data_IF_450752487389
#
_entry.id   IF_450752487389
#
_cell.length_a   1.000
_cell.length_b   1.000
_cell.length_c   1.000
_cell.angle_alpha   90.00
_cell.angle_beta   90.00
_cell.angle_gamma   90.00
#
_symmetry.space_group_name_H-M   'P 1'
#
loop_
_entity.id
_entity.type
_entity.pdbx_description
1 polymer ?
#
# COMPACT_ATOMS: atom_id res chain seq x y z
N UNK A 1 39.30 -28.04 -10.42
CA UNK A 1 40.82 -27.78 -10.56
C UNK A 1 41.01 -26.18 -10.52
N UNK A 2 42.28 -26.03 -10.06
CA UNK A 2 43.36 -24.84 -9.09
C UNK A 2 42.07 -23.57 -8.44
N UNK A 3 41.93 -23.45 -7.71
CA UNK A 3 42.97 -22.82 -6.47
C UNK A 3 43.54 -21.61 -7.06
N UNK A 4 43.47 -20.58 -6.40
CA UNK A 4 45.08 -19.49 -6.21
C UNK A 4 44.25 -18.27 -5.02
N UNK A 5 44.25 -18.76 -4.14
CA UNK A 5 44.69 -17.81 -2.94
C UNK A 5 45.39 -16.83 -2.68
N UNK A 6 45.20 -15.42 -2.44
CA UNK A 6 46.07 -14.50 -1.67
C UNK A 6 45.47 -13.40 -0.66
N UNK A 7 46.25 -14.44 0.53
CA UNK A 7 46.55 -13.36 1.59
C UNK A 7 47.58 -12.45 1.74
N UNK A 8 47.95 -11.44 2.14
CA UNK A 8 48.13 -10.37 2.59
C UNK A 8 47.77 -9.40 3.68
N UNK A 9 47.94 -9.23 4.65
CA UNK A 9 48.86 -8.90 5.77
C UNK A 9 49.28 -7.73 6.08
N UNK A 10 48.77 -6.84 6.90
CA UNK A 10 49.89 -5.67 7.83
C UNK A 10 49.66 -4.29 7.80
N UNK A 11 49.94 -3.40 8.04
CA UNK A 11 50.38 -3.63 9.84
C UNK A 11 49.88 -2.32 10.50
N UNK A 12 50.18 -2.81 11.78
CA UNK A 12 49.72 -1.62 13.22
C UNK A 12 50.71 -0.20 12.91
N UNK A 13 50.80 1.27 13.41
CA UNK A 13 51.52 2.04 13.81
C UNK A 13 50.62 2.64 15.47
N UNK A 14 50.86 2.67 16.31
CA UNK A 14 50.73 3.40 17.54
C UNK A 14 51.50 4.94 17.65
N UNK A 15 50.93 5.95 17.82
CA UNK A 15 52.38 7.05 18.49
C UNK A 15 50.94 7.30 19.47
N UNK A 16 51.69 7.99 20.52
CA UNK A 16 51.01 8.13 22.22
C UNK A 16 52.01 9.77 22.18
N UNK A 17 51.84 10.59 23.44
CA UNK A 17 52.43 11.71 23.69
C UNK A 17 51.70 13.37 22.99
N UNK A 18 51.34 13.95 24.10
CA UNK A 18 51.37 14.05 25.36
C UNK A 18 51.94 15.72 25.33
N UNK A 19 51.37 16.03 27.08
CA UNK A 19 52.24 17.82 27.76
C UNK A 19 51.37 18.61 27.62
N UNK A 20 51.04 18.89 28.66
CA UNK A 20 50.89 19.93 30.38
C UNK A 20 51.17 21.24 29.86
N UNK A 21 50.60 21.88 30.44
CA UNK A 21 51.25 22.99 31.72
C UNK A 21 50.57 24.56 31.22
N UNK A 22 49.86 25.09 32.51
CA UNK A 22 50.70 26.42 32.59
C UNK A 22 49.54 27.29 33.07
N UNK A 23 49.27 27.19 34.58
CA UNK A 23 48.86 28.18 35.58
C UNK A 23 48.87 29.33 35.58
N UNK A 24 47.83 30.34 35.69
CA UNK A 24 47.72 31.68 36.14
C UNK A 24 46.73 32.59 37.00
N UNK A 25 46.54 32.35 37.82
CA UNK A 25 45.95 33.46 38.63
C UNK A 25 45.94 34.73 38.72
N UNK A 26 44.41 35.47 39.01
CA UNK A 26 44.53 36.96 40.39
C UNK A 26 43.04 36.92 39.88
N UNK A 27 42.32 36.98 41.21
CA UNK A 27 41.90 37.77 42.17
C UNK A 27 40.89 39.01 41.78
N UNK A 28 39.76 38.46 42.46
CA UNK A 28 39.01 40.28 42.80
C UNK A 28 37.40 40.39 43.17
N UNK A 29 36.59 39.50 44.13
CA UNK A 29 35.39 40.04 44.61
C UNK A 29 35.16 40.84 44.76
N UNK A 30 33.98 41.54 45.63
CA UNK A 30 32.97 40.73 46.11
C UNK A 30 31.37 41.67 45.31
N UNK A 31 30.55 40.65 45.34
CA UNK A 31 29.31 41.32 45.84
C UNK A 31 28.01 40.28 45.89
N UNK A 32 27.51 39.92 46.60
CA UNK A 32 26.62 38.80 46.68
C UNK A 32 25.09 40.01 46.75
N UNK A 33 24.04 39.41 46.19
CA UNK A 33 22.58 39.47 46.02
C UNK A 33 21.80 38.16 46.16
N UNK A 34 21.29 38.14 47.11
CA UNK A 34 20.58 36.76 46.54
C UNK A 34 19.41 36.57 45.20
N UNK A 35 19.08 35.56 44.17
CA UNK A 35 18.07 35.03 43.84
C UNK A 35 17.47 34.04 44.27
N UNK A 36 15.72 34.57 44.26
CA UNK A 36 14.79 33.37 44.44
C UNK A 36 14.73 32.06 43.30
N UNK A 37 14.54 30.95 44.27
CA UNK A 37 14.72 29.65 43.53
C UNK A 37 13.37 29.61 42.35
N UNK A 38 13.24 29.27 41.45
CA UNK A 38 12.47 28.89 39.99
C UNK A 38 11.81 27.43 40.62
N UNK A 39 10.90 27.53 41.04
CA UNK A 39 10.69 26.03 40.78
C UNK A 39 10.30 25.62 39.38
N UNK A 40 11.33 24.36 39.57
CA UNK A 40 10.81 23.35 37.88
C UNK A 40 9.35 23.28 37.97
N UNK A 41 8.75 23.37 37.23
CA UNK A 41 7.51 23.36 36.31
C UNK A 41 8.09 22.72 35.60
N UNK A 42 7.81 20.74 36.09
CA UNK A 42 7.85 19.89 35.01
C UNK A 42 6.61 19.75 34.13
N UNK A 43 6.82 20.78 32.84
CA UNK A 43 5.84 20.22 31.55
C UNK A 43 5.75 18.98 31.19
N UNK A 44 4.44 17.98 31.86
CA UNK A 44 3.41 16.98 31.12
C UNK A 44 3.71 17.59 29.89
N UNK A 45 3.65 17.19 29.22
CA UNK A 45 3.03 17.29 27.32
C UNK A 45 1.77 16.48 28.03
N UNK A 46 0.49 17.18 28.23
CA UNK A 46 -0.52 16.96 28.17
C UNK A 46 -1.39 16.93 26.77
N UNK A 47 -1.26 15.23 25.73
CA UNK A 47 -1.88 14.78 25.04
C UNK A 47 -3.33 15.93 25.08
N UNK A 48 -3.76 16.72 24.80
CA UNK A 48 -5.34 17.13 24.91
C UNK A 48 -6.14 16.36 23.95
N UNK A 49 -6.99 15.32 24.30
CA UNK A 49 -7.88 14.51 23.80
C UNK A 49 -9.03 15.69 23.71
N UNK A 50 -9.44 15.90 22.40
CA UNK A 50 -10.48 16.69 22.64
C UNK A 50 -11.95 15.57 22.66
N UNK A 51 -12.79 16.70 23.69
CA UNK A 51 -13.77 15.73 24.15
C UNK A 51 -14.56 14.57 23.05
N UNK A 52 -14.90 13.78 22.97
CA UNK A 52 -15.97 13.38 22.28
C UNK A 52 -14.88 12.37 20.84
N UNK A 53 -13.66 12.27 20.89
CA UNK A 53 -12.90 11.43 20.30
C UNK A 53 -13.55 10.22 20.14
N UNK A 54 -13.37 9.16 19.09
CA UNK A 54 -13.97 7.85 19.57
C UNK A 54 -12.83 7.22 19.52
N UNK A 55 -12.49 6.15 20.75
CA UNK A 55 -11.17 5.66 21.65
C UNK A 55 -11.66 4.45 20.94
N UNK A 56 -10.86 3.22 21.40
CA UNK A 56 -11.03 2.32 21.50
C UNK A 56 -10.62 1.71 22.42
N UNK A 57 -10.85 0.74 23.50
CA UNK A 57 -11.52 0.22 24.32
C UNK A 57 -10.38 -1.14 24.23
N UNK A 58 -9.44 -1.20 24.91
CA UNK A 58 -8.33 -2.37 25.00
C UNK A 58 -8.49 -2.94 26.18
N UNK A 59 -8.02 -4.49 26.23
CA UNK A 59 -8.24 -5.23 24.97
C UNK A 59 -8.77 -5.93 23.96
N UNK A 60 -8.34 -5.45 22.92
CA UNK A 60 -8.99 -5.51 22.00
C UNK A 60 -8.88 -6.97 20.62
N UNK A 61 -10.04 -8.00 20.80
CA UNK A 61 -9.94 -9.04 20.09
C UNK A 61 -10.23 -8.88 18.65
N UNK A 62 -9.54 -9.27 17.93
CA UNK A 62 -10.28 -8.95 16.25
C UNK A 62 -9.94 -10.59 15.53
N UNK A 63 -10.59 -10.85 14.34
CA UNK A 63 -9.96 -11.59 13.31
C UNK A 63 -9.38 -11.00 12.59
N UNK A 64 -8.47 -11.76 11.83
CA UNK A 64 -7.73 -11.30 10.19
C UNK A 64 -8.61 -12.03 8.70
N UNK A 65 -8.34 -12.08 7.87
CA UNK A 65 -8.52 -12.24 6.59
C UNK A 65 -8.50 -14.22 6.82
N UNK A 66 -7.21 -14.54 7.69
CA UNK A 66 -7.14 -15.84 7.72
C UNK A 66 -8.07 -16.05 8.99
N UNK A 67 -9.11 -15.93 9.37
CA UNK A 67 -9.83 -15.82 10.63
C UNK A 67 -9.24 -16.20 12.18
N UNK A 68 -7.61 -16.17 11.96
CA UNK A 68 -6.76 -15.62 12.68
C UNK A 68 -6.81 -15.27 14.18
N UNK A 69 -7.07 -15.10 15.23
CA UNK A 69 -7.74 -14.30 16.67
C UNK A 69 -6.39 -13.07 16.68
N UNK A 70 -6.21 -12.29 16.96
CA UNK A 70 -5.56 -11.17 17.65
C UNK A 70 -6.08 -10.20 18.64
N UNK A 71 -4.98 -10.67 19.87
CA UNK A 71 -5.71 -9.70 20.83
C UNK A 71 -4.32 -8.83 21.37
N UNK A 72 -4.95 -7.29 20.88
CA UNK A 72 -4.44 -6.49 21.34
C UNK A 72 -4.44 -5.37 22.61
N UNK A 73 -3.40 -5.57 23.59
CA UNK A 73 -3.34 -4.82 24.87
C UNK A 73 -3.36 -3.22 24.66
N UNK A 74 -2.75 -2.81 23.62
CA UNK A 74 -2.73 -1.56 23.63
C UNK A 74 -2.61 -1.26 21.77
N UNK A 75 -3.08 -0.33 21.22
CA UNK A 75 -2.85 0.33 20.10
C UNK A 75 -1.01 0.25 19.65
N UNK A 76 -0.88 -0.82 18.72
CA UNK A 76 0.67 -1.08 17.99
C UNK A 76 1.52 0.61 17.58
N UNK A 77 2.74 0.17 17.86
CA UNK A 77 3.11 1.56 18.50
C UNK A 77 4.78 1.32 16.96
N UNK A 78 4.86 0.09 16.86
CA UNK A 78 5.78 -0.37 15.54
C UNK A 78 5.25 -1.20 14.84
N UNK A 79 5.27 -0.86 13.92
CA UNK A 79 4.03 -1.31 12.87
C UNK A 79 5.55 -1.38 11.50
N UNK A 80 5.50 -2.98 10.87
CA UNK A 80 6.09 -2.95 9.52
C UNK A 80 4.68 -3.18 8.85
N UNK A 81 5.04 -3.13 7.50
CA UNK A 81 4.01 -3.06 6.64
C UNK A 81 4.65 -3.99 5.38
N UNK A 82 4.24 -4.82 4.96
CA UNK A 82 4.91 -5.36 3.27
C UNK A 82 3.86 -5.88 2.60
N UNK A 83 3.15 -4.56 2.22
CA UNK A 83 2.14 -4.40 1.59
C UNK A 83 1.92 -2.94 1.13
N UNK A 84 2.03 -2.50 -0.62
CA UNK A 84 1.33 -1.13 -0.66
C UNK A 84 0.66 -0.39 -0.38
N UNK A 85 -0.22 -1.15 -0.78
CA UNK A 85 -2.25 -0.89 0.08
C UNK A 85 -2.10 -0.75 1.58
N UNK A 86 -1.65 -1.88 2.34
CA UNK A 86 -1.60 -1.34 4.29
C UNK A 86 -0.81 -0.26 4.60
N UNK A 87 -0.02 0.13 3.19
CA UNK A 87 1.47 0.68 4.22
C UNK A 87 0.20 2.36 3.39
N UNK A 88 -0.02 2.53 2.33
CA UNK A 88 -1.20 4.12 2.24
C UNK A 88 -1.81 3.48 3.00
N UNK A 89 -2.55 2.71 3.50
CA UNK A 89 -3.46 3.01 4.63
C UNK A 89 -3.35 3.94 5.77
N UNK A 90 -1.79 3.02 6.18
CA UNK A 90 -1.30 3.43 7.58
C UNK A 90 -1.12 4.82 7.80
N UNK A 91 -0.60 5.28 6.24
CA UNK A 91 -0.44 6.64 6.02
C UNK A 91 -1.17 7.66 6.37
N UNK A 92 -2.62 7.65 5.54
CA UNK A 92 -3.43 8.21 5.35
C UNK A 92 -3.96 8.28 6.99
N UNK A 93 -3.95 7.05 7.83
CA UNK A 93 -4.80 7.36 9.28
C UNK A 93 -3.65 7.56 10.05
N UNK A 94 -2.81 8.55 9.17
CA UNK A 94 -1.40 9.25 10.15
C UNK A 94 -0.53 8.79 11.01
N UNK A 95 -0.38 7.84 10.86
CA UNK A 95 0.50 6.45 11.40
C UNK A 95 1.65 6.34 10.99
N UNK A 96 2.35 7.64 10.07
CA UNK A 96 3.79 7.66 9.28
C UNK A 96 4.84 7.16 10.39
N UNK A 97 4.48 7.63 11.37
CA UNK A 97 5.73 7.87 12.43
C UNK A 97 5.72 6.75 13.16
N UNK A 98 4.52 5.58 13.42
CA UNK A 98 4.94 4.10 13.86
C UNK A 98 5.35 3.50 12.66
N UNK A 99 5.20 3.39 11.36
CA UNK A 99 5.58 2.52 10.52
C UNK A 99 7.40 2.58 10.26
N UNK A 100 7.64 1.56 10.87
CA UNK A 100 9.47 1.48 11.08
C UNK A 100 10.13 0.52 9.85
N UNK A 101 9.16 0.28 9.31
CA UNK A 101 9.86 -0.22 7.57
C UNK A 101 8.39 -0.77 6.79
N UNK A 102 8.78 -0.61 5.59
CA UNK A 102 8.41 -1.60 5.11
C UNK A 102 8.59 -2.49 3.24
N UNK A 103 7.62 -2.86 2.56
CA UNK A 103 8.33 -3.76 1.42
C UNK A 103 8.77 -2.86 0.55
N UNK A 104 9.91 -3.64 -0.27
CA UNK A 104 10.05 -3.10 -1.50
C UNK A 104 9.88 -2.15 -2.57
N UNK A 105 8.49 -2.59 -2.31
CA UNK A 105 7.46 -2.20 -3.62
C UNK A 105 6.94 -0.67 -3.11
N UNK A 106 6.65 -0.63 -1.86
CA UNK A 106 6.18 0.68 -1.25
C UNK A 106 6.91 2.22 -1.50
N UNK A 107 5.73 2.69 -2.90
CA UNK A 107 6.61 3.95 -3.20
C UNK A 107 5.80 5.16 -3.06
N UNK A 108 4.48 5.11 -2.31
CA UNK A 108 3.68 6.01 -2.00
C UNK A 108 2.90 5.97 -0.40
N UNK A 109 2.99 6.81 0.48
CA UNK A 109 3.97 8.07 0.33
C UNK A 109 5.01 9.07 -0.21
N UNK A 110 5.45 9.74 -0.56
CA UNK A 110 6.57 9.91 -0.62
C UNK A 110 7.70 9.37 0.72
N UNK A 111 6.93 9.50 1.75
CA UNK A 111 7.68 9.50 2.95
C UNK A 111 8.35 7.71 3.46
N UNK A 112 7.18 7.48 2.48
CA UNK A 112 7.52 5.51 2.69
C UNK A 112 8.70 4.90 2.32
N UNK A 113 9.00 5.80 0.99
CA UNK A 113 10.66 5.43 0.00
C UNK A 113 11.59 5.30 0.94
N UNK A 114 11.44 6.40 2.12
CA UNK A 114 12.36 6.34 3.14
C UNK A 114 12.24 5.78 3.99
N UNK A 115 11.41 4.52 3.99
CA UNK A 115 11.74 3.61 5.24
C UNK A 115 12.42 2.49 4.89
N UNK A 116 12.86 1.97 6.08
CA UNK A 116 13.72 0.85 5.88
C UNK A 116 13.18 -0.54 4.68
N UNK A 117 13.69 -1.48 4.42
CA UNK A 117 13.12 -2.31 3.69
C UNK A 117 13.00 -3.67 4.04
N UNK A 118 12.17 -3.70 4.12
CA UNK A 118 11.93 -5.42 4.10
C UNK A 118 12.09 -6.71 3.64
N UNK A 119 12.49 -6.16 2.20
CA UNK A 119 12.24 -7.36 0.78
C UNK A 119 10.74 -7.54 0.26
N UNK A 120 10.07 -7.90 -0.39
CA UNK A 120 9.32 -7.94 -1.46
C UNK A 120 7.96 -8.60 -0.43
N UNK A 121 6.89 -8.21 -1.45
CA UNK A 121 5.52 -8.23 -0.99
C UNK A 121 4.51 -10.00 -0.78
N UNK A 122 5.75 -11.00 -1.57
CA UNK A 122 5.27 -12.37 -1.61
C UNK A 122 6.29 -13.35 -0.15
N UNK A 123 7.11 -12.98 -0.88
CA UNK A 123 8.25 -13.16 0.22
C UNK A 123 8.85 -12.31 0.75
N UNK A 124 8.82 -11.89 2.16
CA UNK A 124 9.47 -10.37 2.70
C UNK A 124 10.81 -11.32 3.56
N UNK A 125 11.70 -10.48 3.53
CA UNK A 125 13.11 -10.75 4.63
C UNK A 125 12.46 -11.00 5.91
N UNK A 126 12.26 -12.50 6.42
CA UNK A 126 11.89 -12.52 7.82
C UNK A 126 13.05 -11.88 8.83
N UNK A 127 14.46 -11.78 8.59
CA UNK A 127 15.58 -11.13 9.53
C UNK A 127 14.94 -10.07 9.76
N UNK A 128 15.40 -9.13 8.62
CA UNK A 128 15.20 -7.80 8.17
C UNK A 128 13.90 -7.02 9.15
N UNK A 129 12.24 -8.32 9.02
CA UNK A 129 11.45 -7.78 9.93
C UNK A 129 11.38 -8.29 11.40
N UNK A 130 12.02 -8.98 11.67
CA UNK A 130 12.46 -9.22 13.68
C UNK A 130 13.31 -8.23 13.74
N UNK A 131 13.85 -7.64 12.95
CA UNK A 131 15.27 -6.77 13.67
C UNK A 131 14.74 -5.38 13.62
N UNK A 132 13.86 -4.87 13.18
CA UNK A 132 12.77 -3.69 13.75
C UNK A 132 11.81 -4.16 14.77
N UNK A 133 11.95 -5.12 15.26
CA UNK A 133 11.30 -5.43 16.45
C UNK A 133 9.81 -5.04 16.76
N UNK A 134 9.00 -5.40 15.50
CA UNK A 134 7.19 -4.75 15.54
C UNK A 134 6.42 -5.19 16.27
N UNK A 135 5.77 -4.65 17.02
CA UNK A 135 4.96 -5.13 17.64
C UNK A 135 3.59 -5.14 16.60
N UNK A 136 3.28 -5.17 15.61
CA UNK A 136 2.56 -5.46 14.07
C UNK A 136 3.44 -5.33 12.93
N UNK A 137 3.43 -6.94 12.60
CA UNK A 137 3.39 -6.71 10.97
C UNK A 137 1.94 -6.39 10.23
N UNK A 138 1.47 -6.07 9.26
CA UNK A 138 0.50 -5.63 8.41
C UNK A 138 0.44 -6.49 6.87
N UNK A 139 -0.14 -7.00 5.96
CA UNK A 139 0.28 -7.27 5.07
C UNK A 139 -1.06 -8.01 4.42
N UNK A 140 -0.75 -7.91 2.85
CA UNK A 140 -1.96 -7.35 2.37
C UNK A 140 -2.32 -8.83 1.30
N UNK A 141 -3.00 -9.12 0.09
CA UNK A 141 -3.27 -9.89 -0.49
C UNK A 141 -2.75 -11.05 -1.77
N UNK A 142 -1.65 -10.08 -1.68
CA UNK A 142 0.22 -10.94 -2.32
C UNK A 142 0.44 -12.13 -1.27
N UNK A 143 0.26 -11.70 0.13
CA UNK A 143 1.08 -12.96 0.93
C UNK A 143 0.40 -13.98 0.91
N UNK A 144 0.94 -15.38 0.45
CA UNK A 144 0.26 -16.36 0.95
C UNK A 144 0.12 -16.45 2.31
N UNK A 145 -1.08 -17.32 2.70
CA UNK A 145 -1.44 -18.01 3.92
C UNK A 145 -0.06 -18.30 5.09
N UNK A 146 0.41 -18.97 3.63
CA UNK A 146 1.38 -20.16 4.74
C UNK A 146 3.12 -19.02 5.09
N UNK A 147 3.46 -18.00 4.26
CA UNK A 147 4.15 -17.51 4.58
C UNK A 147 3.62 -16.68 5.85
N UNK A 148 2.45 -16.03 6.43
CA UNK A 148 1.93 -15.25 7.53
C UNK A 148 1.86 -16.43 8.22
N UNK A 149 1.82 -17.53 8.39
CA UNK A 149 1.68 -18.81 9.22
C UNK A 149 2.97 -18.60 10.16
N UNK A 150 4.02 -18.77 9.28
CA UNK A 150 5.80 -19.24 9.30
C UNK A 150 6.09 -17.93 9.86
N UNK A 151 5.54 -16.61 9.30
CA UNK A 151 5.92 -15.86 10.16
C UNK A 151 5.67 -15.63 11.54
N UNK A 152 4.17 -15.90 12.12
CA UNK A 152 3.67 -16.41 13.29
C UNK A 152 4.46 -17.14 14.04
N UNK A 153 4.95 -18.28 13.52
CA UNK A 153 5.59 -19.02 14.13
C UNK A 153 6.90 -18.36 14.73
N UNK A 154 7.13 -17.38 14.18
CA UNK A 154 8.75 -16.88 14.54
C UNK A 154 8.45 -15.98 15.70
N UNK A 155 7.21 -15.85 16.56
CA UNK A 155 6.62 -15.24 17.23
C UNK A 155 6.22 -13.38 17.41
N UNK A 156 5.96 -13.21 15.66
CA UNK A 156 5.56 -12.26 15.11
C UNK A 156 4.10 -11.88 15.33
N UNK A 157 3.45 -10.94 15.58
CA UNK A 157 1.78 -10.52 15.13
C UNK A 157 1.49 -10.40 13.81
N UNK A 158 0.78 -10.97 12.91
CA UNK A 158 0.92 -10.78 11.98
C UNK A 158 -0.49 -10.80 11.27
N UNK A 159 -1.10 -9.64 10.87
CA UNK A 159 -2.34 -9.16 10.75
C UNK A 159 -2.60 -9.10 8.75
N UNK A 160 -2.96 -9.74 8.93
CA UNK A 160 -3.51 -10.23 7.20
C UNK A 160 -4.96 -9.60 6.72
N UNK A 161 -4.55 -8.88 5.40
CA UNK A 161 -5.92 -8.62 4.99
C UNK A 161 -5.94 -9.13 3.66
N UNK A 162 -7.18 -9.82 2.52
CA UNK A 162 -7.59 -9.94 1.61
C UNK A 162 -9.23 -9.78 1.07
N UNK A 163 -9.05 -8.44 0.82
CA UNK A 163 -10.26 -7.43 0.20
C UNK A 163 -10.46 -7.91 -0.65
N UNK A 164 -11.66 -8.13 -1.54
CA UNK A 164 -12.26 -8.68 -2.69
C UNK A 164 -13.14 -7.64 -3.45
N UNK A 165 -13.55 -6.52 -2.44
CA UNK A 165 -14.44 -5.60 -2.79
C UNK A 165 -14.28 -3.96 -2.25
N UNK A 166 -14.34 -3.46 -3.45
CA UNK A 166 -14.33 -1.81 -2.61
C UNK A 166 -15.33 -2.03 -1.21
N UNK A 167 -16.19 -2.35 -0.57
CA UNK A 167 -16.43 -2.86 0.50
C UNK A 167 -15.76 -3.32 1.43
N UNK A 168 -14.84 -4.30 1.33
CA UNK A 168 -14.18 -4.93 1.79
C UNK A 168 -12.29 -4.09 2.48
N UNK A 169 -12.64 -3.59 0.90
CA UNK A 169 -11.48 -2.41 1.07
C UNK A 169 -11.52 -1.54 2.53
N UNK A 170 -12.86 -0.92 2.17
CA UNK A 170 -13.24 0.53 3.21
C UNK A 170 -13.51 0.01 4.72
N UNK A 171 -13.81 -1.52 4.95
CA UNK A 171 -13.51 -2.28 6.24
C UNK A 171 -12.37 -2.64 6.83
N UNK A 172 -11.54 -2.99 5.87
CA UNK A 172 -9.95 -2.97 6.11
C UNK A 172 -9.86 -1.92 7.04
N UNK A 173 -9.89 -0.92 6.64
CA UNK A 173 -9.31 0.70 6.68
C UNK A 173 -10.12 0.92 8.22
N UNK A 174 -11.20 0.59 8.03
CA UNK A 174 -11.91 0.76 9.70
C UNK A 174 -11.41 -0.09 10.94
N UNK A 175 -11.37 -1.49 10.48
CA UNK A 175 -10.45 -2.27 11.32
C UNK A 175 -8.92 -2.21 11.63
N UNK A 176 -8.26 -1.34 11.19
CA UNK A 176 -6.96 -1.04 11.10
C UNK A 176 -6.90 -0.21 11.89
N UNK A 177 -8.44 1.36 11.56
CA UNK A 177 -8.37 2.12 12.55
C UNK A 177 -9.00 1.91 14.06
N UNK A 178 -9.33 1.28 14.42
CA UNK A 178 -9.29 0.61 15.23
C UNK A 178 -8.70 -0.35 15.94
N UNK A 179 -7.70 -1.01 15.72
CA UNK A 179 -6.49 -1.70 16.19
C UNK A 179 -5.68 -0.68 16.46
N UNK A 180 -5.05 0.45 15.66
CA UNK A 180 -4.10 1.67 15.77
C UNK A 180 -4.60 2.77 16.75
N UNK A 181 -6.27 2.72 17.25
CA UNK A 181 -7.09 3.67 17.55
C UNK A 181 -7.08 5.20 16.82
N UNK A 182 -7.49 4.92 15.48
CA UNK A 182 -7.25 6.11 14.58
C UNK A 182 -8.62 5.38 13.72
N UNK A 183 -10.15 5.65 14.51
CA UNK A 183 -11.20 5.37 14.00
C UNK A 183 -11.83 6.56 13.48
N UNK A 184 -11.60 7.92 13.71
CA UNK A 184 -12.12 8.78 13.80
C UNK A 184 -11.46 9.13 12.12
N UNK A 185 -10.33 8.78 11.64
CA UNK A 185 -9.18 8.90 10.58
C UNK A 185 -9.71 8.35 9.93
N UNK A 186 -9.78 6.68 9.83
CA UNK A 186 -10.86 5.56 9.27
C UNK A 186 -12.19 5.65 8.67
N UNK A 187 -12.96 6.88 9.45
CA UNK A 187 -14.26 7.13 9.18
C UNK A 187 -13.98 8.26 8.00
N UNK A 188 -13.01 9.02 8.30
CA UNK A 188 -12.67 10.21 7.43
C UNK A 188 -12.37 9.57 6.10
N UNK A 189 -11.57 8.84 5.83
CA UNK A 189 -11.10 8.26 4.39
C UNK A 189 -12.49 7.58 4.44
N UNK A 190 -12.63 6.73 4.50
CA UNK A 190 -13.66 5.98 3.89
C UNK A 190 -15.58 6.72 3.58
N UNK A 191 -15.70 7.74 4.71
CA UNK A 191 -16.50 8.93 4.00
C UNK A 191 -15.86 9.39 2.73
N UNK A 192 -14.96 9.53 1.97
CA UNK A 192 -14.48 10.51 1.35
C UNK A 192 -14.61 9.39 0.12
N UNK A 193 -13.82 8.05 0.19
CA UNK A 193 -14.11 6.57 -0.61
C UNK A 193 -15.41 6.81 -1.03
N UNK A 194 -16.65 7.00 -0.50
CA UNK A 194 -17.94 6.83 -0.53
C UNK A 194 -18.96 7.91 -1.71
N UNK A 195 -17.97 8.76 -1.23
CA UNK A 195 -18.33 10.01 -2.20
C UNK A 195 -18.13 10.02 -3.68
N UNK A 196 -16.56 9.84 -3.64
CA UNK A 196 -16.08 9.27 -5.06
C UNK A 196 -17.12 8.29 -5.58
N UNK A 197 -17.17 7.31 -4.87
CA UNK A 197 -17.70 6.15 -5.63
C UNK A 197 -19.63 6.43 -6.08
N UNK A 198 -19.82 7.29 -4.80
CA UNK A 198 -21.13 7.59 -5.45
C UNK A 198 -21.71 9.34 -6.77
N UNK A 199 -20.18 9.71 -6.72
CA UNK A 199 -19.81 10.86 -8.18
C UNK A 199 -19.69 10.19 -9.08
N UNK A 200 -19.20 8.68 -9.03
CA UNK A 200 -18.64 7.93 -10.56
C UNK A 200 -20.29 7.63 -10.66
N UNK A 201 -20.93 6.59 -10.24
CA UNK A 201 -22.32 6.38 -10.15
C UNK A 201 -23.33 7.15 -10.72
N UNK A 202 -23.34 7.95 -10.06
CA UNK A 202 -23.89 9.51 -10.57
C UNK A 202 -24.00 9.89 -12.15
N UNK A 203 -22.41 9.85 -12.34
CA UNK A 203 -21.90 10.28 -13.75
C UNK A 203 -22.70 9.04 -14.83
N UNK A 204 -22.80 8.05 -14.35
CA UNK A 204 -23.07 6.99 -15.58
C UNK A 204 -24.48 6.10 -15.38
N UNK A 205 -25.48 7.09 -14.27
CA UNK A 205 -26.72 6.32 -13.70
C UNK A 205 -27.72 6.07 -14.78
N UNK A 206 -27.48 6.91 -16.07
CA UNK A 206 -28.04 7.15 -17.18
C UNK A 206 -27.79 5.95 -18.34
N UNK A 207 -26.94 5.26 -18.48
CA UNK A 207 -26.15 4.23 -18.85
C UNK A 207 -27.61 2.83 -19.38
N UNK A 208 -28.07 2.83 -20.11
CA UNK A 208 -28.87 1.91 -20.06
C UNK A 208 -28.37 0.36 -20.24
N UNK A 209 -28.85 -0.71 -20.22
CA UNK A 209 -27.81 -2.31 -19.99
C UNK A 209 -27.57 -2.40 -21.47
N UNK A 210 -28.11 -1.69 -22.32
CA UNK A 210 -27.86 -2.04 -23.87
C UNK A 210 -26.46 -1.06 -24.67
N UNK A 211 -26.05 -0.22 -23.68
CA UNK A 211 -25.49 0.52 -23.44
C UNK A 211 -24.16 0.52 -23.34
N UNK A 212 -24.44 -0.20 -22.38
CA UNK A 212 -22.90 -0.07 -21.46
C UNK A 212 -22.08 -0.58 -22.25
N UNK A 213 -20.55 -0.59 -21.85
CA UNK A 213 -19.55 -0.60 -22.97
C UNK A 213 -18.98 -1.94 -22.20
N UNK A 214 -17.97 -3.08 -23.24
CA UNK A 214 -17.60 -4.09 -23.27
C UNK A 214 -16.74 -3.71 -22.56
N UNK A 215 -15.75 -4.54 -21.58
CA UNK A 215 -14.20 -3.52 -21.30
C UNK A 215 -13.70 -4.84 -21.27
N UNK A 216 -12.46 -4.78 -21.74
CA UNK A 216 -11.33 -5.85 -21.03
C UNK A 216 -9.97 -5.12 -20.75
N UNK A 217 -9.81 -5.99 -19.46
CA UNK A 217 -8.81 -5.16 -18.30
C UNK A 217 -7.39 -6.07 -18.32
N UNK A 218 -6.18 -5.78 -18.66
CA UNK A 218 -5.27 -6.63 -18.96
C UNK A 218 -4.07 -5.86 -17.81
N UNK A 219 -3.70 -6.84 -16.66
CA UNK A 219 -3.28 -6.12 -15.23
C UNK A 219 -1.37 -6.73 -15.58
N UNK A 220 -0.97 -7.66 -16.00
CA UNK A 220 0.13 -8.22 -16.77
C UNK A 220 -0.20 -9.50 -18.13
N UNK A 221 0.94 -9.37 -18.77
CA UNK A 221 0.87 -9.52 -20.03
C UNK A 221 0.21 -10.96 -20.32
N UNK A 222 -1.17 -11.24 -20.80
CA UNK A 222 -2.18 -11.87 -20.53
C UNK A 222 -2.95 -12.59 -19.50
N UNK A 223 -2.70 -12.08 -18.59
CA UNK A 223 -3.80 -11.99 -17.49
C UNK A 223 -4.97 -10.41 -17.33
N UNK A 224 -5.73 -11.14 -16.75
CA UNK A 224 -7.03 -10.68 -16.77
C UNK A 224 -7.92 -11.01 -15.34
N UNK A 225 -8.84 -10.07 -14.93
CA UNK A 225 -9.80 -10.25 -13.39
C UNK A 225 -10.94 -10.59 -13.91
N UNK A 226 -11.22 -12.58 -13.24
CA UNK A 226 -12.82 -12.36 -13.51
C UNK A 226 -13.97 -11.82 -12.35
N UNK A 227 -14.78 -11.84 -12.13
CA UNK A 227 -15.78 -11.65 -11.33
C UNK A 227 -15.27 -12.32 -9.82
N UNK A 228 -16.08 -11.22 -8.96
CA UNK A 228 -15.90 -11.17 -7.49
C UNK A 228 -14.42 -10.23 -7.25
N UNK A 229 -13.43 -9.33 -7.96
CA UNK A 229 -12.70 -9.02 -7.85
C UNK A 229 -12.75 -7.88 -7.56
N UNK A 230 -12.15 -6.79 -6.96
CA UNK A 230 -12.29 -5.79 -6.71
C UNK A 230 -12.11 -4.87 -8.20
N UNK A 231 -11.04 -5.38 -8.76
CA UNK A 231 -10.43 -4.87 -10.43
C UNK A 231 -11.93 -5.29 -11.29
N UNK A 232 -12.88 -6.03 -11.29
CA UNK A 232 -13.99 -6.27 -11.99
C UNK A 232 -14.99 -5.12 -11.32
N UNK A 233 -15.39 -4.94 -9.66
CA UNK A 233 -16.25 -4.45 -9.62
C UNK A 233 -16.00 -2.73 -10.27
N UNK A 234 -14.32 -2.21 -10.53
CA UNK A 234 -13.99 -1.31 -10.61
C UNK A 234 -15.00 -0.64 -11.68
N UNK A 235 -15.20 -1.67 -12.65
CA UNK A 235 -15.81 -1.55 -14.29
C UNK A 235 -17.47 -1.73 -14.16
N UNK A 236 -17.35 -2.71 -13.59
CA UNK A 236 -19.17 -2.49 -12.86
C UNK A 236 -19.56 -1.36 -12.57
N UNK A 237 -18.66 -0.59 -11.08
CA UNK A 237 -19.06 0.74 -10.87
C UNK A 237 -18.99 1.85 -11.83
N UNK A 238 -17.88 1.75 -12.46
CA UNK A 238 -18.16 2.82 -13.81
C UNK A 238 -19.14 2.72 -14.95
N UNK A 239 -19.59 1.51 -14.52
CA UNK A 239 -21.32 1.40 -15.60
C UNK A 239 -20.66 0.78 -17.21
N UNK A 240 -19.42 -0.36 -16.59
CA UNK A 240 -18.71 -0.64 -17.73
C UNK A 240 -19.37 -2.47 -17.66
N UNK A 241 -18.95 -3.62 -18.55
CA UNK A 241 -19.02 -4.85 -18.59
C UNK A 241 -17.76 -5.68 -18.78
N UNK A 242 -17.47 -6.32 -17.97
CA UNK A 242 -16.26 -7.31 -18.06
C UNK A 242 -16.27 -8.10 -18.64
N UNK A 243 -15.62 -8.50 -19.82
CA UNK A 243 -15.53 -9.53 -20.53
C UNK A 243 -15.51 -11.01 -20.03
N UNK A 244 -14.72 -11.14 -19.49
CA UNK A 244 -13.83 -12.09 -18.66
C UNK A 244 -15.56 -12.39 -17.39
N UNK A 245 -16.07 -11.64 -17.13
CA UNK A 245 -16.93 -11.59 -16.00
C UNK A 245 -17.59 -13.02 -15.98
N UNK A 246 -17.38 -13.93 -16.94
CA UNK A 246 -17.56 -15.60 -16.44
C UNK A 246 -16.38 -16.36 -15.79
N UNK A 247 -15.60 -15.43 -15.56
CA UNK A 247 -14.38 -16.82 -14.95
C UNK A 247 -14.53 -15.58 -13.49
N UNK A 248 -13.70 -16.65 -12.12
CA UNK A 248 -13.99 -16.28 -10.98
C UNK A 248 -12.49 -15.80 -10.76
N UNK A 249 -11.52 -14.58 -10.09
CA UNK A 249 -10.93 -14.40 -9.15
C UNK A 249 -9.62 -14.18 -10.73
N UNK A 250 -8.03 -14.06 -10.35
CA UNK A 250 -7.66 -13.58 -11.56
C UNK A 250 -6.73 -14.65 -12.06
N UNK A 251 -7.04 -14.72 -13.72
CA UNK A 251 -6.84 -15.86 -14.33
C UNK A 251 -5.52 -15.08 -15.75
N UNK A 252 -4.95 -16.18 -16.24
CA UNK A 252 -4.85 -15.79 -17.68
C UNK A 252 -5.99 -15.77 -18.78
N UNK A 253 -5.85 -15.26 -20.03
CA UNK A 253 -7.30 -14.91 -20.57
C UNK A 253 -6.25 -15.24 -22.13
N UNK A 254 -7.44 -16.03 -22.90
CA UNK A 254 -6.66 -16.56 -24.45
C UNK A 254 -7.11 -15.27 -25.38
N UNK A 255 -6.18 -15.10 -26.26
CA UNK A 255 -5.94 -13.90 -26.98
C UNK A 255 -7.76 -14.37 -28.38
N UNK A 256 -7.96 -15.43 -27.74
CA UNK A 256 -9.14 -15.43 -28.85
C UNK A 256 -10.06 -15.77 -28.29
N UNK A 257 -10.50 -15.54 -27.12
CA UNK A 257 -11.55 -15.05 -26.30
C UNK A 257 -11.79 -13.53 -26.21
N UNK A 258 -10.80 -13.01 -26.32
CA UNK A 258 -10.49 -11.33 -26.35
C UNK A 258 -10.89 -11.05 -27.63
N UNK A 259 -10.34 -11.34 -28.63
CA UNK A 259 -11.31 -11.37 -30.24
C UNK A 259 -12.25 -11.69 -30.59
N UNK A 260 -12.73 -12.74 -30.00
CA UNK A 260 -14.44 -13.12 -29.97
C UNK A 260 -15.56 -11.95 -29.36
N UNK A 261 -14.96 -11.36 -28.20
CA UNK A 261 -15.69 -10.67 -27.51
C UNK A 261 -16.02 -9.13 -27.75
N UNK A 262 -14.83 -8.54 -29.08
CA UNK A 262 -14.37 -7.79 -29.25
C UNK A 262 -14.93 -6.25 -28.39
N UNK A 263 -14.27 -6.16 -27.35
CA UNK A 263 -14.42 -4.99 -26.24
C UNK A 263 -14.29 -3.53 -27.09
N UNK A 264 -15.34 -2.49 -26.30
CA UNK A 264 -15.23 -1.43 -26.69
C UNK A 264 -13.96 -0.68 -26.18
N UNK A 265 -13.69 -1.09 -25.15
CA UNK A 265 -12.27 -0.64 -24.28
C UNK A 265 -11.41 -1.50 -23.60
N UNK A 266 -10.19 -0.91 -24.53
CA UNK A 266 -8.93 -2.38 -23.53
C UNK A 266 -8.42 -0.94 -22.33
N UNK A 267 -7.89 -1.89 -21.25
CA UNK A 267 -8.22 -1.16 -20.20
C UNK A 267 -6.33 -1.72 -19.86
N UNK A 268 -5.41 -1.19 -19.81
CA UNK A 268 -4.23 -1.85 -19.27
C UNK A 268 -3.46 -1.41 -18.43
N UNK A 269 -2.52 -1.87 -17.21
CA UNK A 269 -1.71 -1.49 -16.24
C UNK A 269 -0.52 -0.67 -16.61
N UNK A 270 -0.41 0.29 -16.67
CA UNK A 270 0.33 1.35 -17.23
C UNK A 270 1.34 1.22 -16.34
N UNK A 271 2.40 1.09 -16.64
CA UNK A 271 4.06 1.21 -15.57
C UNK A 271 4.20 -0.43 -15.77
N UNK A 272 3.59 -1.03 -15.71
CA UNK A 272 4.00 -2.35 -16.06
C UNK A 272 4.81 -2.70 -17.38
N UNK A 273 6.09 -3.63 -17.28
CA UNK A 273 6.60 -3.91 -18.26
C UNK A 273 6.87 -5.28 -17.89
N UNK A 274 6.79 -5.86 -19.30
CA UNK A 274 7.35 -8.07 -19.05
C UNK A 274 8.54 -7.73 -18.61
N UNK A 275 9.25 -8.56 -18.13
CA UNK A 275 10.50 -8.59 -17.64
C UNK A 275 11.05 -9.33 -18.63
N UNK A 276 10.59 -10.33 -19.62
CA UNK A 276 11.71 -11.54 -20.56
C UNK A 276 11.62 -10.43 -21.92
N UNK A 277 10.61 -9.79 -21.94
CA UNK A 277 10.96 -8.94 -23.58
C UNK A 277 11.11 -7.61 -23.16
N UNK A 278 11.48 -6.83 -22.44
CA UNK A 278 11.62 -5.63 -21.96
C UNK A 278 10.47 -4.41 -22.69
N UNK A 279 9.24 -5.18 -22.52
CA UNK A 279 8.53 -4.46 -23.54
C UNK A 279 6.70 -3.54 -22.66
N UNK A 280 6.87 -2.53 -22.54
CA UNK A 280 5.39 -2.33 -21.63
C UNK A 280 4.02 -2.80 -21.98
N UNK A 281 3.47 -2.78 -21.02
CA UNK A 281 1.67 -3.88 -21.73
C UNK A 281 1.61 -3.27 -22.56
N UNK A 282 1.35 -1.76 -22.87
CA UNK A 282 0.82 -1.10 -24.04
C UNK A 282 1.87 -1.47 -25.28
N UNK A 283 2.79 -1.59 -25.45
CA UNK A 283 3.57 -2.29 -26.94
C UNK A 283 3.29 -3.55 -26.84
N UNK A 284 3.23 -4.29 -25.96
CA UNK A 284 2.81 -5.53 -26.43
C UNK A 284 1.29 -6.09 -26.90
N UNK A 285 -0.01 -5.11 -26.43
CA UNK A 285 -1.25 -5.13 -26.52
C UNK A 285 -1.32 -4.97 -28.12
N UNK A 286 -0.95 -3.20 -27.72
CA UNK A 286 -0.77 -3.10 -29.62
C UNK A 286 -0.28 -4.27 -30.86
N UNK A 287 0.71 -4.80 -30.53
CA UNK A 287 1.75 -5.89 -31.49
C UNK A 287 0.95 -6.95 -31.38
N UNK A 288 -0.18 -7.27 -31.12
CA UNK A 288 -0.27 -8.66 -30.77
C UNK A 288 -1.13 -8.81 -32.63
N UNK A 289 -1.30 -9.70 -33.08
CA UNK A 289 -1.71 -10.35 -34.03
C UNK A 289 -3.19 -10.36 -34.15
N UNK A 290 -3.88 -9.66 -35.23
CA UNK A 290 -5.59 -9.22 -35.71
C UNK A 290 -5.91 -8.30 -34.28
N UNK A 291 -4.89 -8.12 -33.49
CA UNK A 291 -6.03 -7.02 -32.52
C UNK A 291 -6.13 -5.70 -33.16
N UNK A 292 -5.80 -5.44 -34.38
CA UNK A 292 -5.79 -4.85 -34.90
C UNK A 292 -7.34 -4.20 -35.82
N UNK A 293 -8.11 -5.21 -35.73
CA UNK A 293 -9.54 -5.48 -36.15
C UNK A 293 -10.09 -5.40 -35.22
N UNK A 294 -10.14 -5.07 -33.65
CA UNK A 294 -10.82 -4.99 -32.67
C UNK A 294 -11.48 -3.43 -32.23
N UNK A 295 -12.85 -3.68 -32.25
CA UNK A 295 -13.34 -1.99 -32.18
C UNK A 295 -12.72 -1.27 -31.39
N UNK A 296 -11.64 -1.53 -30.33
CA UNK A 296 -11.10 -0.58 -29.03
C UNK A 296 -9.96 -0.06 -29.71
N UNK A 297 -9.34 -0.94 -30.49
CA UNK A 297 -8.25 -0.76 -31.31
C UNK A 297 -8.22 0.77 -32.52
N UNK A 298 -8.97 0.20 -33.04
CA UNK A 298 -9.79 0.97 -33.90
C UNK A 298 -10.02 2.20 -33.65
N UNK A 299 -11.01 2.31 -32.71
CA UNK A 299 -11.34 3.22 -31.69
C UNK A 299 -10.61 3.99 -30.96
N UNK A 300 -9.36 4.22 -30.94
CA UNK A 300 -8.21 4.37 -29.90
C UNK A 300 -8.61 4.44 -28.59
N UNK A 301 -9.60 3.14 -28.26
CA UNK A 301 -9.79 2.90 -26.84
C UNK A 301 -8.99 2.09 -26.14
N UNK A 302 -7.62 1.82 -26.29
CA UNK A 302 -6.98 0.95 -25.80
C UNK A 302 -5.86 2.05 -24.25
N UNK A 303 -6.15 2.35 -23.02
CA UNK A 303 -6.27 3.42 -22.24
C UNK A 303 -5.22 3.10 -21.24
N UNK A 304 -4.26 3.04 -21.00
CA UNK A 304 -3.47 3.29 -19.85
C UNK A 304 -4.15 3.44 -18.30
N UNK A 305 -4.78 2.95 -17.12
CA UNK A 305 -4.49 2.98 -16.35
C UNK A 305 -3.21 3.02 -14.87
N UNK A 306 -2.96 3.72 -14.63
CA UNK A 306 -1.97 3.20 -13.45
C UNK A 306 -2.03 2.36 -12.28
N UNK A 307 -0.81 1.33 -12.59
CA UNK A 307 -1.34 0.40 -12.44
C UNK A 307 -1.32 -0.34 -10.60
N UNK A 308 -0.76 0.96 -9.66
CA UNK A 308 -0.78 1.54 -8.23
C UNK A 308 -2.30 1.64 -7.92
N UNK A 309 -3.00 2.39 -8.86
CA UNK A 309 -4.75 2.69 -9.05
C UNK A 309 -5.38 1.69 -8.94
N UNK A 310 -4.64 0.93 -10.41
CA UNK A 310 -5.56 -0.09 -10.46
C UNK A 310 -5.84 -1.53 -9.71
N UNK A 311 -4.68 -1.74 -9.29
CA UNK A 311 -3.86 -3.14 -8.37
C UNK A 311 -3.90 -3.09 -6.95
N UNK A 312 -4.30 -1.80 -6.07
CA UNK A 312 -3.97 -1.31 -4.84
C UNK A 312 -5.01 -1.31 -4.23
N UNK A 313 -5.61 -2.26 -3.12
CA UNK A 313 -6.67 -2.52 -2.57
C UNK A 313 -6.41 -1.60 -1.61
N UNK A 314 -6.61 -0.08 -1.21
CA UNK A 314 -6.47 0.67 -0.84
C UNK A 314 -6.93 1.97 -0.83
N UNK A 315 -7.04 3.32 -0.27
CA UNK A 315 -7.52 4.35 0.01
C UNK A 315 -7.80 5.48 -1.55
N UNK A 316 -6.64 4.89 -2.40
CA UNK A 316 -6.66 5.38 -3.67
C UNK A 316 -6.93 4.94 -4.41
N UNK A 317 -7.85 3.80 -4.28
CA UNK A 317 -8.55 2.82 -5.54
C UNK A 317 -9.98 3.78 -5.86
N UNK A 318 -10.63 4.51 -5.20
CA UNK A 318 -11.78 5.41 -6.05
C UNK A 318 -10.97 6.63 -6.81
N UNK A 319 -10.01 6.72 -6.93
CA UNK A 319 -8.98 7.40 -8.34
C UNK A 319 -8.81 6.51 -9.05
N UNK A 320 -8.90 5.73 -8.77
CA UNK A 320 -8.44 4.26 -10.13
C UNK A 320 -10.24 3.93 -10.47
N UNK A 321 -11.25 3.93 -9.87
CA UNK A 321 -12.45 3.81 -10.27
C UNK A 321 -12.74 5.25 -10.96
N UNK A 322 -12.19 6.50 -10.87
CA UNK A 322 -12.48 7.53 -11.72
C UNK A 322 -11.84 7.28 -12.98
N UNK A 323 -10.36 6.90 -13.12
CA UNK A 323 -9.39 6.79 -13.94
C UNK A 323 -10.20 5.57 -15.15
N UNK A 324 -10.86 4.17 -14.77
CA UNK A 324 -11.57 3.41 -15.05
C UNK A 324 -12.91 3.94 -15.95
N UNK A 325 -13.52 4.74 -15.27
CA UNK A 325 -15.05 5.54 -15.56
C UNK A 325 -14.64 6.37 -16.35
N UNK A 326 -13.54 6.89 -16.64
CA UNK A 326 -12.74 8.09 -17.62
C UNK A 326 -12.77 7.97 -18.94
N UNK A 327 -11.85 6.70 -18.97
CA UNK A 327 -11.74 5.30 -19.76
C UNK A 327 -12.86 4.84 -20.59
N UNK A 328 -13.74 4.49 -19.64
CA UNK A 328 -15.29 3.87 -20.41
C UNK A 328 -16.11 4.96 -20.55
N UNK A 329 -15.90 5.74 -20.40
CA UNK A 329 -16.99 7.23 -20.80
C UNK A 329 -16.84 8.36 -20.53
N UNK A 330 -15.44 8.79 -21.54
CA UNK A 330 -14.83 10.48 -21.74
C UNK A 330 -15.86 11.58 -21.31
N UNK A 331 -16.78 11.75 -21.77
CA UNK A 331 -17.90 12.74 -22.10
C UNK A 331 -18.53 12.14 -20.75
N UNK A 332 -18.64 11.96 -20.30
CA UNK A 332 -19.36 11.76 -18.73
C UNK A 332 -18.59 12.34 -17.82
N UNK A 333 -18.19 11.21 -17.18
CA UNK A 333 -16.74 11.95 -16.34
C UNK A 333 -15.16 11.96 -16.83
N UNK A 334 -15.64 13.67 -16.40
CA UNK A 334 -14.78 14.59 -16.74
C UNK A 334 -13.58 14.96 -16.16
#
# INVERSE_FOLDING_TARGET
MKRSLWLVMGALVMALLGGCGGSGQTAGGPDQVPTPAAAGTEQKSGQTTSPGAKQTSYPLTVKDATGTAHTFAKAPERIVSTSPAETEILFALGLGDRVVAVSDYDDYPEEAKAKPKVGGVVNPNEEAIIAQRPDLVITGISMQDQVAEKLRSLGLVVWKTNPRTTADIMNNILLIGQITNRQEQAEAVVARMKEDIQRVKNAVQDVKPNERKKVYVEFAPGWTVGKGEFMDELITLAGGVNIAADMEGWNPISEEKVLKEDPDVILYASGVTDEKSGQTLEQIIRKRSGWDKMKAVRDQRVVGVDQNLLSRPGPRITQGLYEVAKAIYPDRVK
#
